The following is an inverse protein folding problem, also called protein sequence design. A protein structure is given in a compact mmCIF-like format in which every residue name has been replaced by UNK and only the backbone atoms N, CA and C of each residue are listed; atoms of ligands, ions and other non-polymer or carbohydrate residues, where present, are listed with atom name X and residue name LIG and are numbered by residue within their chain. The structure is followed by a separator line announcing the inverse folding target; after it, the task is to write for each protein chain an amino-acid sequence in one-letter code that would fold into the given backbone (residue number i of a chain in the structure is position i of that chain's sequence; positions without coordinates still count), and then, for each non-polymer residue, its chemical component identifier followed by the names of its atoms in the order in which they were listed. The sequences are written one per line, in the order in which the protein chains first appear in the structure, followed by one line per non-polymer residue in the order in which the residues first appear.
data_IF_625433397403
#
_entry.id   IF_625433397403
#
_cell.length_a   1.000
_cell.length_b   1.000
_cell.length_c   1.000
_cell.angle_alpha   90.00
_cell.angle_beta   90.00
_cell.angle_gamma   90.00
#
_symmetry.space_group_name_H-M   'P 1'
#
loop_
_entity.id
_entity.type
_entity.pdbx_description
1 polymer ?
#
# COMPACT_ATOMS: atom_id res chain seq x y z
N UNK A 1 2.50 -22.87 -7.14
CA UNK A 1 1.72 -22.38 -7.82
C UNK A 1 1.32 -20.67 -6.97
N UNK A 2 1.93 -19.87 -6.73
CA UNK A 2 1.05 -18.65 -6.34
C UNK A 2 -0.07 -18.29 -6.58
N UNK A 3 -1.27 -18.46 -5.55
CA UNK A 3 -2.26 -18.08 -5.72
C UNK A 3 -3.06 -17.23 -5.49
N UNK A 4 -2.53 -16.37 -6.18
CA UNK A 4 -2.96 -14.63 -6.21
C UNK A 4 -4.73 -14.67 -6.10
N UNK A 5 -5.47 -15.41 -6.74
CA UNK A 5 -7.11 -15.47 -6.26
C UNK A 5 -7.50 -15.38 -5.23
N UNK A 6 -7.20 -16.70 -4.60
CA UNK A 6 -7.30 -16.70 -2.87
C UNK A 6 -6.47 -15.73 -2.43
N UNK A 7 -5.63 -14.91 -2.27
CA UNK A 7 -5.32 -14.00 -1.87
C UNK A 7 -6.24 -12.35 -1.62
N UNK A 8 -6.19 -12.33 -3.13
CA UNK A 8 -7.25 -11.37 -3.01
C UNK A 8 -8.69 -11.42 -2.77
N UNK A 9 -9.36 -12.82 -2.60
CA UNK A 9 -10.45 -13.29 -2.21
C UNK A 9 -10.53 -12.87 -0.02
N UNK A 10 -9.66 -13.35 0.09
CA UNK A 10 -9.16 -13.30 1.67
C UNK A 10 -8.71 -11.63 1.82
N UNK A 11 -8.12 -11.17 1.25
CA UNK A 11 -8.23 -9.50 1.71
C UNK A 11 -9.66 -8.84 1.36
N UNK A 12 -10.33 -8.89 0.34
CA UNK A 12 -11.38 -8.11 0.18
C UNK A 12 -12.77 -8.47 1.26
N UNK A 13 -12.50 -10.03 1.64
CA UNK A 13 -13.27 -10.31 2.98
C UNK A 13 -13.44 -9.51 3.71
N UNK A 14 -11.46 -9.69 4.17
CA UNK A 14 -10.94 -8.77 5.24
C UNK A 14 -11.72 -7.77 5.67
N UNK A 15 -11.46 -6.22 4.33
CA UNK A 15 -11.82 -5.67 3.87
C UNK A 15 -13.70 -4.75 4.17
N UNK A 16 -13.76 -5.80 3.66
CA UNK A 16 -15.78 -6.18 3.82
C UNK A 16 -15.90 -6.26 5.29
N UNK A 17 -15.57 -6.87 6.03
CA UNK A 17 -15.64 -6.60 7.51
C UNK A 17 -14.79 -5.55 8.03
N UNK A 18 -13.69 -5.32 7.82
CA UNK A 18 -13.42 -3.63 8.23
C UNK A 18 -14.07 -2.67 7.71
N UNK A 19 -14.57 -2.62 6.77
CA UNK A 19 -15.87 -1.77 6.16
C UNK A 19 -16.61 -1.59 7.35
N UNK A 20 -17.42 -2.32 7.79
CA UNK A 20 -18.27 -2.42 8.40
C UNK A 20 -18.00 -2.08 10.22
N UNK A 21 -17.12 -2.68 10.44
CA UNK A 21 -16.42 -2.81 12.21
C UNK A 21 -15.67 -1.33 12.49
N UNK A 22 -15.32 -0.43 11.11
CA UNK A 22 -13.57 0.63 11.26
C UNK A 22 -14.40 1.48 10.35
N UNK A 23 -14.32 2.67 11.10
CA UNK A 23 -14.23 4.53 10.10
C UNK A 23 -13.19 4.42 9.37
N UNK A 24 -13.94 4.90 7.80
CA UNK A 24 -12.70 4.72 7.10
C UNK A 24 -11.30 5.25 6.69
N UNK A 25 -11.10 5.88 7.72
CA UNK A 25 -9.71 6.24 8.25
C UNK A 25 -9.45 5.60 9.06
N UNK A 26 -9.68 4.48 9.30
CA UNK A 26 -8.87 3.50 10.66
C UNK A 26 -7.91 3.05 9.77
N UNK A 27 -6.47 2.73 10.54
CA UNK A 27 -5.26 2.17 9.92
C UNK A 27 -5.42 0.98 9.50
N UNK A 28 -6.16 -0.37 9.77
CA UNK A 28 -6.07 -1.58 9.41
C UNK A 28 -6.59 -1.39 8.02
N UNK A 29 -7.49 -0.54 7.79
CA UNK A 29 -8.51 -0.23 6.53
C UNK A 29 -6.93 -0.23 5.41
N UNK A 30 -6.24 0.50 5.78
CA UNK A 30 -4.88 1.03 4.98
C UNK A 30 -4.02 -0.56 4.72
N UNK A 31 -4.21 -1.13 6.04
CA UNK A 31 -3.26 -2.06 5.78
C UNK A 31 -3.64 -3.17 4.81
N UNK A 32 -4.90 -3.38 4.55
CA UNK A 32 -5.78 -4.03 4.27
C UNK A 32 -5.30 -3.49 2.52
N UNK A 33 -5.58 -2.40 2.31
CA UNK A 33 -5.19 -1.92 0.85
C UNK A 33 -4.03 -1.75 0.60
N UNK A 34 -3.46 -1.83 1.35
CA UNK A 34 -1.32 -1.65 0.88
C UNK A 34 -1.53 -3.46 0.60
N UNK A 35 -2.17 -4.14 1.42
CA UNK A 35 -2.00 -5.79 0.89
C UNK A 35 -2.38 -6.08 -0.31
N UNK A 36 -3.44 -6.24 -0.83
CA UNK A 36 -4.36 -5.63 -1.91
C UNK A 36 -3.45 -5.35 -2.81
N UNK A 37 -2.74 -3.95 -3.16
CA UNK A 37 -2.22 -3.29 -4.02
C UNK A 37 -0.81 -4.45 -3.80
N UNK A 38 -0.31 -4.99 -3.19
CA UNK A 38 1.09 -5.61 -3.69
C UNK A 38 0.64 -7.01 -4.10
N UNK A 39 -0.33 -7.66 -3.87
CA UNK A 39 -0.77 -8.93 -4.08
C UNK A 39 -1.23 -8.23 -5.70
N UNK A 40 -1.33 -6.99 -6.42
CA UNK A 40 -2.02 -6.67 -7.72
C UNK A 40 -0.44 -6.63 -8.56
N UNK A 41 0.43 -6.20 -7.53
CA UNK A 41 1.90 -5.66 -8.07
C UNK A 41 2.25 -7.19 -8.36
N UNK A 42 2.39 -7.98 -7.77
CA UNK A 42 2.45 -9.45 -7.68
C UNK A 42 2.42 -10.25 -9.04
N UNK A 43 1.09 -9.74 -9.59
CA UNK A 43 0.36 -9.96 -10.58
C UNK A 43 0.44 -9.36 -12.26
N UNK A 44 1.41 -8.15 -11.94
CA UNK A 44 2.14 -7.44 -13.01
C UNK A 44 0.28 -6.46 -13.22
N UNK A 45 -0.41 -6.17 -12.41
CA UNK A 45 -1.81 -5.67 -12.29
C UNK A 45 -1.53 -4.32 -12.11
N UNK A 46 -0.29 -3.35 -12.65
CA UNK A 46 0.29 -2.28 -11.81
C UNK A 46 -0.82 -0.70 -11.22
N UNK A 47 -1.79 -0.60 -12.11
CA UNK A 47 -2.78 0.36 -12.37
C UNK A 47 -3.82 -0.11 -10.86
N UNK A 48 -3.83 -1.26 -10.69
CA UNK A 48 -4.48 -1.71 -9.17
C UNK A 48 -4.01 -1.45 -8.18
N UNK A 49 -2.56 -1.54 -8.21
CA UNK A 49 -1.53 -1.91 -7.55
C UNK A 49 -1.38 -0.54 -6.48
N UNK A 50 -1.35 0.48 -7.82
CA UNK A 50 -0.89 1.99 -7.35
C UNK A 50 -2.46 2.66 -7.02
N UNK A 51 -3.82 2.21 -7.55
CA UNK A 51 -4.94 2.73 -6.93
C UNK A 51 -5.29 1.87 -5.40
N UNK A 52 -5.24 0.92 -5.14
CA UNK A 52 -4.65 0.48 -3.65
C UNK A 52 -3.45 0.89 -2.90
N UNK A 53 -2.72 1.43 -2.77
CA UNK A 53 -1.67 1.62 -2.33
C UNK A 53 -1.96 3.01 -1.93
N UNK A 54 -2.61 4.32 -2.90
CA UNK A 54 -3.00 5.29 -2.77
C UNK A 54 -3.92 5.33 -1.83
N UNK A 55 -4.93 4.59 -1.88
CA UNK A 55 -5.92 4.81 -0.92
C UNK A 55 -5.22 3.92 0.81
N UNK A 56 -4.32 3.32 0.79
CA UNK A 56 -3.63 3.24 2.17
C UNK A 56 -3.07 4.68 2.36
N UNK A 57 -2.59 5.41 1.46
CA UNK A 57 -1.42 6.77 1.96
C UNK A 57 -2.46 7.51 2.29
N UNK A 58 -3.61 7.49 1.68
CA UNK A 58 -4.63 8.65 1.82
C UNK A 58 -4.67 8.52 3.47
N UNK A 59 -4.95 7.38 4.00
CA UNK A 59 -5.86 7.40 5.47
C UNK A 59 -4.22 7.29 5.93
N UNK A 60 -3.26 6.82 6.29
CA UNK A 60 -2.15 6.78 7.01
C UNK A 60 -1.96 8.50 6.98
N UNK A 61 -1.92 9.00 5.96
CA UNK A 61 -1.66 10.54 5.88
C UNK A 61 -2.42 11.20 7.11
N UNK A 62 -3.55 11.21 6.83
CA UNK A 62 -4.62 11.75 7.83
C UNK A 62 -4.98 11.50 8.97
N UNK A 63 -4.68 10.39 9.57
CA UNK A 63 -4.74 9.80 10.50
C UNK A 63 -3.78 10.13 11.77
N UNK A 64 -2.06 10.49 10.87
CA UNK A 64 -1.28 10.45 11.78
C UNK A 64 -0.64 8.92 12.37
N UNK A 65 -1.16 8.50 11.48
CA UNK A 65 -0.26 6.18 11.04
C UNK A 65 1.08 6.57 11.53
N UNK A 66 1.42 5.41 12.33
CA UNK A 66 2.66 4.76 12.26
C UNK A 66 3.66 5.16 10.82
N UNK A 67 4.76 5.96 11.42
CA UNK A 67 5.59 6.63 10.02
C UNK A 67 5.89 5.25 9.86
N UNK A 68 6.10 4.05 10.04
CA UNK A 68 6.42 2.83 9.02
C UNK A 68 5.55 2.47 8.76
N UNK A 69 4.36 2.43 8.91
CA UNK A 69 3.48 1.93 7.75
C UNK A 69 3.46 2.86 6.75
N UNK A 70 3.34 3.94 6.79
CA UNK A 70 3.53 5.28 5.70
C UNK A 70 4.52 5.10 4.82
N UNK A 71 6.07 4.66 5.29
CA UNK A 71 6.91 4.35 4.68
C UNK A 71 7.70 3.17 4.08
N UNK A 72 6.34 2.18 4.24
CA UNK A 72 6.33 0.92 3.69
C UNK A 72 5.81 1.19 2.65
N UNK A 73 4.04 1.61 2.64
CA UNK A 73 3.54 2.09 1.61
C UNK A 73 4.47 3.23 0.32
N UNK A 74 5.39 3.80 0.82
CA UNK A 74 5.80 4.53 -0.03
C UNK A 74 7.23 3.64 -0.97
N UNK A 75 7.35 3.02 -0.33
CA UNK A 75 8.59 1.81 -1.00
C UNK A 75 7.55 0.80 -2.14
N UNK A 76 6.14 0.95 -0.98
CA UNK A 76 5.58 -0.17 -2.38
C UNK A 76 4.98 0.65 -3.47
N UNK A 77 4.93 1.54 -3.43
CA UNK A 77 4.72 2.58 -4.59
C UNK A 77 6.13 2.79 -5.40
N UNK A 78 6.92 2.95 -5.23
CA UNK A 78 8.29 2.87 -5.32
C UNK A 78 9.03 2.16 -6.41
N UNK A 79 8.59 0.97 -5.57
CA UNK A 79 8.86 -0.43 -6.36
C UNK A 79 7.71 -0.67 -7.46
N UNK A 80 6.40 -0.21 -7.44
CA UNK A 80 5.58 -0.29 -8.39
C UNK A 80 5.89 0.30 -9.45
N UNK A 81 6.53 1.50 -9.23
CA UNK A 81 6.81 2.69 -10.68
C UNK A 81 8.19 2.09 -11.35
N UNK A 82 8.79 1.31 -10.28
CA UNK A 82 10.32 0.46 -10.93
C UNK A 82 9.78 -0.62 -12.23
N UNK A 83 8.82 -1.48 -11.56
CA UNK A 83 8.13 -2.52 -12.73
C UNK A 83 7.65 -2.16 -13.63
N UNK A 84 7.09 -0.91 -13.50
CA UNK A 84 7.12 -0.48 -14.87
C UNK A 84 7.66 0.66 -15.99
N UNK A 85 9.31 0.50 -15.31
CA UNK A 85 10.25 1.58 -15.61
C UNK A 85 10.04 2.73 -15.37
N UNK A 86 9.45 3.39 -14.84
CA UNK A 86 9.14 4.82 -14.43
C UNK A 86 10.31 5.10 -13.32
N UNK A 87 11.71 4.82 -13.59
CA UNK A 87 12.51 4.96 -12.36
C UNK A 87 12.31 6.50 -11.70
N UNK A 88 12.05 7.50 -12.21
CA UNK A 88 11.87 9.04 -11.58
C UNK A 88 10.84 9.07 -10.58
N UNK A 89 9.65 8.24 -10.96
CA UNK A 89 8.78 8.18 -10.08
C UNK A 89 9.10 7.10 -9.12
N UNK A 90 9.42 5.72 -9.42
CA UNK A 90 10.08 5.14 -8.32
C UNK A 90 11.22 5.71 -7.24
N UNK A 91 12.09 6.25 -7.78
CA UNK A 91 12.99 7.01 -6.67
C UNK A 91 12.72 8.32 -5.81
N UNK A 92 11.63 8.90 -6.67
CA UNK A 92 10.92 10.28 -5.56
C UNK A 92 10.13 9.41 -4.73
N UNK A 93 9.25 8.00 -4.64
CA UNK A 93 8.81 7.50 -3.57
C UNK A 93 9.43 6.70 -2.63
N UNK A 94 10.46 6.18 -3.16
CA UNK A 94 11.66 5.26 -2.12
C UNK A 94 12.31 6.88 -1.55
N UNK A 95 12.75 7.87 -1.76
CA UNK A 95 13.38 8.75 -0.97
C UNK A 95 12.17 9.45 -0.28
N UNK A 96 11.20 9.32 -0.31
CA UNK A 96 9.86 9.90 0.52
C UNK A 96 10.01 8.66 1.90
N UNK A 97 10.22 7.42 1.16
CA UNK A 97 9.82 6.46 2.07
C UNK A 97 11.36 6.04 3.31
N UNK A 98 12.20 6.76 2.25
CA UNK A 98 13.74 6.54 3.49
C UNK A 98 13.59 7.69 4.73
N UNK A 99 12.71 9.09 4.20
CA UNK A 99 13.06 10.47 4.93
C UNK A 99 12.36 10.17 5.92
N UNK A 100 11.26 9.20 5.98
CA UNK A 100 10.27 8.71 6.90
C UNK A 100 11.10 7.73 7.86
N UNK A 101 11.62 7.01 7.55
CA UNK A 101 12.36 6.26 8.35
C UNK A 101 13.47 6.80 8.95
N UNK A 102 14.37 7.52 8.19
CA UNK A 102 15.77 8.40 9.04
C UNK A 102 14.66 9.45 9.76
N UNK A 103 13.92 10.05 10.30
CA UNK A 103 13.17 10.91 10.50
C UNK A 103 12.65 10.22 12.65
N UNK A 104 12.99 8.64 12.34
CA UNK A 104 12.40 7.77 13.33
C UNK A 104 13.26 7.47 14.25
N UNK A 105 14.91 7.63 13.66
CA UNK A 105 15.78 6.91 14.69
C UNK A 105 16.47 8.66 15.45
#
# INVERSE_FOLDING_TARGET
MKDYSKALDNFERCLSIRRKALLDNHPDRATTYSDIGDVHRLMGSYEKAFAFHQKALNIQENVQCDPTDCATTYINLGETYREIKDYSMGLTYFEKGLEIREKKL
#
